data_IF_951257162184
#
_entry.id   IF_951257162184
#
_cell.length_a   1.000
_cell.length_b   1.000
_cell.length_c   1.000
_cell.angle_alpha   90.00
_cell.angle_beta   90.00
_cell.angle_gamma   90.00
#
_symmetry.space_group_name_H-M   'P 1'
#
loop_
_entity.id
_entity.type
_entity.pdbx_description
1 polymer ?
#
# COMPACT_ATOMS: atom_id res chain seq x y z
N UNK A 1 -3.12 15.76 0.38
CA UNK A 1 -3.38 16.30 0.96
C UNK A 1 -4.03 15.01 1.87
N UNK A 2 -5.04 14.56 1.75
CA UNK A 2 -5.72 13.38 2.26
C UNK A 2 -5.01 12.30 2.83
N UNK A 3 -3.72 11.81 1.93
CA UNK A 3 -2.80 10.63 2.14
C UNK A 3 -1.72 11.11 3.51
N UNK A 4 -1.40 12.42 3.73
CA UNK A 4 -0.69 12.99 4.18
C UNK A 4 -1.27 13.04 5.54
N UNK A 5 -2.55 13.29 5.82
CA UNK A 5 -3.40 13.45 6.94
C UNK A 5 -3.73 11.67 7.84
N UNK A 6 -3.62 10.72 6.81
CA UNK A 6 -3.78 9.42 7.06
C UNK A 6 -2.76 8.83 7.26
N UNK A 7 -1.57 9.61 6.86
CA UNK A 7 -0.22 9.14 7.47
C UNK A 7 0.47 10.09 8.51
N UNK A 8 -0.55 11.16 9.27
CA UNK A 8 -0.40 11.70 10.45
C UNK A 8 -1.00 11.03 11.46
N UNK A 9 -1.80 9.80 11.31
CA UNK A 9 -2.54 9.26 12.20
C UNK A 9 -1.77 8.04 12.96
N UNK A 10 0.03 7.91 12.31
CA UNK A 10 0.71 7.25 13.14
C UNK A 10 0.86 7.17 14.26
N UNK A 11 1.03 8.73 15.17
CA UNK A 11 1.30 8.48 16.38
C UNK A 11 0.19 7.88 16.86
N UNK A 12 -0.89 8.71 17.20
CA UNK A 12 -2.49 7.67 17.11
C UNK A 12 -2.26 6.30 17.26
N UNK A 13 -1.87 5.46 15.91
CA UNK A 13 -2.11 4.34 15.98
C UNK A 13 -1.21 3.54 16.83
N UNK A 14 -0.01 4.15 17.32
CA UNK A 14 0.78 3.97 18.27
C UNK A 14 0.35 3.65 19.40
N UNK A 15 -0.36 4.78 20.10
CA UNK A 15 -0.91 5.06 21.12
C UNK A 15 -2.12 4.20 21.32
N UNK A 16 -2.20 3.47 20.50
CA UNK A 16 -3.26 2.77 20.35
C UNK A 16 -5.01 3.67 20.30
N UNK A 17 -4.66 5.05 20.14
CA UNK A 17 -6.00 5.97 20.43
C UNK A 17 -6.90 5.81 18.76
N UNK A 18 -7.33 4.82 18.57
CA UNK A 18 -8.34 4.55 17.46
C UNK A 18 -9.32 5.51 17.06
N UNK A 19 -10.01 5.57 18.09
CA UNK A 19 -11.33 6.99 17.79
C UNK A 19 -10.82 8.12 16.91
N UNK A 20 -9.41 8.35 17.68
CA UNK A 20 -8.69 10.01 17.01
C UNK A 20 -8.77 10.17 15.83
N UNK A 21 -7.81 8.42 16.03
CA UNK A 21 -7.18 8.19 13.94
C UNK A 21 -8.47 7.77 12.94
N UNK A 22 -9.94 7.39 13.88
CA UNK A 22 -10.91 7.31 12.58
C UNK A 22 -11.39 8.54 12.67
N UNK A 23 -11.34 9.68 13.44
CA UNK A 23 -11.86 10.91 13.22
C UNK A 23 -11.06 11.72 12.18
N UNK A 24 -9.63 11.71 12.40
CA UNK A 24 -8.85 12.37 10.86
C UNK A 24 -9.02 11.74 9.97
N UNK A 25 -9.20 10.21 9.65
CA UNK A 25 -9.66 9.70 8.84
C UNK A 25 -10.81 10.09 7.75
N UNK A 26 -12.17 10.36 8.32
CA UNK A 26 -13.03 10.90 8.16
C UNK A 26 -13.28 12.23 7.96
N UNK A 27 -11.61 12.87 8.28
CA UNK A 27 -11.73 14.22 8.06
C UNK A 27 -10.85 14.23 7.00
N UNK A 28 -9.95 13.55 6.76
CA UNK A 28 -9.35 13.47 5.30
C UNK A 28 -10.39 13.17 4.29
N UNK A 29 -11.32 12.07 4.47
CA UNK A 29 -12.59 11.75 3.79
C UNK A 29 -13.39 12.95 2.86
N UNK A 30 -13.48 13.86 3.77
CA UNK A 30 -14.12 15.31 3.19
C UNK A 30 -13.31 15.84 2.04
N UNK A 31 -11.73 15.32 2.40
CA UNK A 31 -10.99 16.50 1.00
C UNK A 31 -10.98 15.13 -0.35
N UNK A 32 -10.87 14.01 0.33
CA UNK A 32 -10.75 13.12 -0.97
C UNK A 32 -11.70 11.23 -0.46
N UNK A 33 -12.77 11.80 -0.98
CA UNK A 33 -13.64 10.45 -0.43
C UNK A 33 -12.95 8.55 -0.27
N UNK A 34 -12.05 8.41 -1.30
CA UNK A 34 -11.21 7.41 -0.78
C UNK A 34 -10.32 6.96 0.10
N UNK A 35 -10.30 8.33 1.27
CA UNK A 35 -9.53 8.01 2.31
C UNK A 35 -10.27 7.22 3.16
N UNK A 36 -11.69 7.08 3.25
CA UNK A 36 -12.62 5.36 3.67
C UNK A 36 -11.81 4.33 3.57
N UNK A 37 -11.62 4.01 2.75
CA UNK A 37 -10.66 2.85 2.44
C UNK A 37 -9.61 2.61 3.51
N UNK A 38 -8.60 3.43 4.12
CA UNK A 38 -8.43 3.45 4.96
C UNK A 38 -8.55 2.89 6.05
N UNK A 39 -10.03 3.18 6.69
CA UNK A 39 -10.64 2.70 8.10
C UNK A 39 -10.52 1.44 8.94
N UNK A 40 -10.76 0.06 7.50
CA UNK A 40 -10.34 -1.34 7.85
C UNK A 40 -9.20 -1.60 8.31
N UNK A 41 -8.18 -0.89 7.69
CA UNK A 41 -6.66 -1.32 7.76
C UNK A 41 -6.07 -0.69 9.24
N UNK A 42 -6.93 0.70 9.58
CA UNK A 42 -6.37 0.80 11.00
C UNK A 42 -6.55 -0.47 12.25
N UNK A 43 -7.57 -1.11 11.67
CA UNK A 43 -8.06 -2.36 12.83
C UNK A 43 -7.07 -3.42 12.31
N UNK A 44 -7.01 -3.80 11.23
CA UNK A 44 -6.23 -5.21 10.04
C UNK A 44 -4.55 -4.86 10.44
N UNK A 45 -4.32 -3.36 10.31
CA UNK A 45 -2.21 -3.57 10.80
C UNK A 45 -1.94 -3.69 12.22
N UNK A 46 -2.73 -3.75 13.43
CA UNK A 46 -2.46 -3.97 14.33
C UNK A 46 -1.93 -4.98 14.78
N UNK A 47 -0.57 -4.97 15.42
CA UNK A 47 0.08 -6.06 16.36
C UNK A 47 1.43 -6.54 15.62
N UNK A 48 2.15 -7.48 15.86
CA UNK A 48 3.17 -7.71 15.35
C UNK A 48 3.21 -7.97 13.60
N UNK A 49 4.76 -7.47 13.27
CA UNK A 49 4.76 -7.71 11.84
C UNK A 49 4.37 -9.09 11.16
N UNK A 50 3.89 -9.42 10.22
CA UNK A 50 3.20 -10.74 9.17
C UNK A 50 2.77 -11.18 10.59
N UNK A 51 1.28 -10.79 11.36
CA UNK A 51 0.59 -11.25 11.78
C UNK A 51 -0.62 -11.76 11.27
N UNK A 52 -1.14 -12.90 11.94
CA UNK A 52 -2.39 -13.64 11.18
C UNK A 52 -4.01 -12.33 10.53
N UNK A 53 -3.92 -11.67 10.36
CA UNK A 53 -4.50 -10.83 10.01
C UNK A 53 -4.31 -10.21 9.07
N UNK A 54 -2.98 -9.85 9.10
CA UNK A 54 -2.56 -8.79 7.71
C UNK A 54 -2.28 -9.98 6.61
N UNK A 55 -1.52 -11.12 7.15
CA UNK A 55 -2.05 -12.71 6.13
C UNK A 55 -3.38 -12.93 5.55
N UNK A 56 -4.53 -12.67 6.91
CA UNK A 56 -5.60 -13.15 6.03
C UNK A 56 -6.25 -12.10 5.08
N UNK A 57 -5.89 -10.79 5.17
CA UNK A 57 -5.60 -10.20 4.02
C UNK A 57 -5.24 -10.40 2.75
N UNK A 58 -4.03 -11.09 2.63
CA UNK A 58 -3.43 -11.19 1.77
C UNK A 58 -4.29 -12.44 0.83
N UNK A 59 -5.12 -13.38 1.83
CA UNK A 59 -6.00 -14.58 1.07
C UNK A 59 -6.83 -14.04 -0.07
N UNK A 60 -7.78 -13.17 0.56
CA UNK A 60 -8.69 -12.66 -0.15
C UNK A 60 -8.04 -11.73 -1.56
N UNK A 61 -6.93 -11.04 -1.49
CA UNK A 61 -6.15 -10.75 -2.64
C UNK A 61 -5.58 -11.38 -3.25
N UNK A 62 -5.59 -12.24 -2.78
CA UNK A 62 -4.81 -13.83 -4.05
C UNK A 62 -5.87 -14.21 -4.63
N UNK A 63 -6.92 -14.81 -4.06
CA UNK A 63 -8.58 -15.01 -4.49
C UNK A 63 -9.16 -14.00 -5.69
N UNK A 64 -9.36 -12.87 -5.25
CA UNK A 64 -9.71 -11.72 -6.09
C UNK A 64 -8.82 -11.81 -7.43
N UNK A 65 -7.09 -11.93 -7.48
CA UNK A 65 -6.63 -11.79 -8.59
C UNK A 65 -6.54 -13.62 -9.46
N UNK A 66 -7.19 -14.27 -8.74
CA UNK A 66 -7.25 -16.13 -9.31
C UNK A 66 -8.72 -15.78 -10.36
N UNK A 67 -9.40 -15.21 -9.45
CA UNK A 67 -11.29 -15.28 -9.71
C UNK A 67 -11.21 -14.23 -10.36
N UNK A 68 -10.69 -13.10 -10.79
CA UNK A 68 -10.52 -11.59 -11.55
C UNK A 68 -12.16 -11.48 -12.55
N UNK A 69 -12.26 -12.44 -13.17
CA UNK A 69 -13.39 -12.15 -14.16
C UNK A 69 -14.96 -12.52 -13.69
N UNK A 70 -14.85 -12.91 -12.10
CA UNK A 70 -16.13 -13.39 -11.28
C UNK A 70 -16.25 -12.23 -10.59
N UNK A 71 -15.31 -11.37 -10.02
CA UNK A 71 -15.06 -11.08 -8.92
C UNK A 71 -15.30 -9.78 -9.29
N UNK A 72 -14.74 -9.04 -11.19
CA UNK A 72 -15.34 -7.83 -11.33
C UNK A 72 -16.94 -8.13 -12.01
N UNK A 73 -17.46 -9.25 -12.81
CA UNK A 73 -19.12 -9.21 -12.72
C UNK A 73 -19.98 -9.09 -11.45
N UNK A 74 -19.27 -9.88 -10.21
CA UNK A 74 -20.26 -9.29 -8.63
C UNK A 74 -20.12 -8.03 -8.61
N UNK A 75 -19.13 -7.50 -8.95
CA UNK A 75 -18.81 -5.78 -8.25
C UNK A 75 -19.52 -5.40 -9.57
N UNK A 76 -20.16 -5.47 -10.65
CA UNK A 76 -20.39 -5.07 -11.60
C UNK A 76 -21.90 -4.81 -10.80
N UNK A 77 -22.57 -5.93 -10.61
CA UNK A 77 -23.57 -6.35 -9.98
C UNK A 77 -24.03 -5.28 -8.37
N UNK A 78 -23.15 -6.23 -7.76
CA UNK A 78 -23.15 -4.76 -6.68
C UNK A 78 -22.93 -3.10 -6.25
N UNK A 79 -22.45 -2.74 -7.78
CA UNK A 79 -22.44 -1.23 -7.90
C UNK A 79 -23.40 -0.59 -8.82
N UNK A 80 -24.70 -1.63 -9.16
CA UNK A 80 -25.33 -0.87 -10.37
C UNK A 80 -26.36 0.02 -10.14
N UNK A 81 -27.11 -0.09 -8.37
CA UNK A 81 -27.71 0.66 -7.63
C UNK A 81 -26.78 1.85 -7.33
N UNK A 82 -25.44 2.02 -7.14
CA UNK A 82 -24.59 2.81 -6.41
C UNK A 82 -24.36 4.01 -7.64
N UNK A 83 -24.00 4.95 -7.12
CA UNK A 83 -23.27 6.16 -7.63
C UNK A 83 -22.20 5.48 -8.48
N UNK A 84 -21.48 4.73 -8.28
CA UNK A 84 -20.33 3.94 -8.68
C UNK A 84 -20.73 2.92 -9.86
N UNK A 85 -21.92 2.80 -10.55
CA UNK A 85 -22.45 1.44 -11.27
C UNK A 85 -21.14 1.60 -12.69
N UNK A 86 -21.12 2.81 -13.23
CA UNK A 86 -20.13 2.96 -14.25
C UNK A 86 -18.61 2.83 -13.71
N UNK A 87 -18.32 2.21 -12.82
CA UNK A 87 -16.45 2.35 -12.80
C UNK A 87 -16.07 0.83 -13.26
N UNK A 88 -16.81 0.29 -13.45
CA UNK A 88 -16.65 -1.50 -13.88
C UNK A 88 -16.50 -1.17 -16.02
N UNK A 89 -17.35 -0.61 -15.76
CA UNK A 89 -17.69 -0.03 -17.49
C UNK A 89 -16.69 0.69 -17.98
N UNK A 90 -16.45 1.80 -16.64
CA UNK A 90 -15.29 3.01 -17.34
C UNK A 90 -14.01 2.33 -17.34
N UNK A 91 -13.56 1.65 -16.33
CA UNK A 91 -12.30 0.81 -16.42
C UNK A 91 -11.98 0.02 -17.07
N UNK A 92 -13.29 -0.87 -17.74
CA UNK A 92 -13.46 -1.95 -19.03
C UNK A 92 -13.21 -0.50 -20.46
N UNK A 93 -13.87 0.12 -20.25
CA UNK A 93 -13.66 1.32 -21.17
C UNK A 93 -12.08 2.31 -21.56
N UNK A 94 -11.92 2.67 -20.82
CA UNK A 94 -10.64 3.11 -20.76
C UNK A 94 -9.30 2.18 -21.35
N UNK A 95 -9.62 1.28 -21.51
CA UNK A 95 -8.53 0.38 -21.83
C UNK A 95 -7.15 0.71 -20.55
N UNK A 96 -7.69 0.24 -19.52
CA UNK A 96 -7.26 0.51 -18.22
C UNK A 96 -6.57 -0.96 -18.36
N UNK A 97 -5.06 -0.81 -18.56
CA UNK A 97 -4.41 -2.36 -18.30
C UNK A 97 -4.17 -2.21 -16.89
N UNK A 98 -4.30 -1.93 -15.90
CA UNK A 98 -3.56 -1.94 -14.28
C UNK A 98 -3.08 -1.57 -14.19
N UNK A 99 -2.10 -1.63 -13.02
CA UNK A 99 -1.04 -0.77 -12.71
C UNK A 99 0.33 -1.34 -12.91
N UNK A 100 1.33 -0.83 -13.85
CA UNK A 100 2.34 -1.23 -14.21
C UNK A 100 3.37 -2.48 -13.65
N UNK A 101 3.30 -3.24 -13.63
CA UNK A 101 4.40 -4.22 -13.13
C UNK A 101 5.49 -3.85 -13.00
N UNK A 102 5.98 -2.63 -13.37
CA UNK A 102 7.36 -2.10 -12.12
C UNK A 102 7.15 -1.46 -11.22
N UNK A 103 6.17 -0.86 -11.26
CA UNK A 103 5.66 -0.01 -10.12
C UNK A 103 5.26 -1.16 -9.05
N UNK A 104 4.56 -1.83 -9.28
CA UNK A 104 4.16 -3.07 -8.36
C UNK A 104 5.39 -3.68 -7.78
N UNK A 105 6.64 -3.69 -8.34
CA UNK A 105 7.91 -4.78 -8.14
C UNK A 105 8.36 -3.14 -6.92
N UNK A 106 8.68 -2.54 -7.50
CA UNK A 106 9.28 -1.03 -6.38
C UNK A 106 9.05 -0.89 -4.95
N UNK A 107 7.35 -0.51 -5.03
CA UNK A 107 6.64 -1.13 -3.57
C UNK A 107 6.26 -2.25 -2.90
N UNK A 108 6.78 -3.18 -3.48
CA UNK A 108 6.94 -4.76 -2.81
C UNK A 108 8.11 -4.45 -2.57
N UNK A 109 9.22 -4.02 -2.63
CA UNK A 109 10.56 -4.17 -2.10
C UNK A 109 10.35 -4.41 -0.65
N UNK A 110 10.34 -3.48 0.35
CA UNK A 110 9.80 -3.60 1.78
C UNK A 110 9.50 -4.45 1.99
N UNK A 111 8.29 -4.70 1.19
CA UNK A 111 7.54 -5.78 2.44
C UNK A 111 8.15 -7.50 1.93
N UNK A 112 9.17 -7.35 1.03
CA UNK A 112 10.25 -8.76 0.84
C UNK A 112 11.29 -8.92 1.25
N UNK A 113 11.66 -7.73 1.76
CA UNK A 113 13.06 -7.59 2.37
C UNK A 113 12.40 -7.32 4.33
N UNK A 114 11.15 -7.19 4.38
CA UNK A 114 10.59 -7.39 5.50
C UNK A 114 10.20 -8.64 5.69
N UNK A 115 9.99 -9.81 5.06
CA UNK A 115 9.55 -11.20 5.32
C UNK A 115 11.21 -11.85 5.62
N UNK A 116 11.94 -11.69 4.45
CA UNK A 116 13.37 -11.73 5.04
C UNK A 116 14.51 -11.60 5.78
N UNK A 117 13.63 -10.48 6.34
CA UNK A 117 14.45 -9.67 7.65
C UNK A 117 13.63 -9.76 8.70
N UNK A 118 13.17 -10.73 8.82
CA UNK A 118 11.70 -11.27 9.95
C UNK A 118 11.86 -11.34 11.40
N UNK A 119 13.29 -12.00 11.60
CA UNK A 119 14.31 -12.39 12.38
C UNK A 119 14.77 -10.66 12.92
N UNK A 120 14.94 -9.95 12.41
CA UNK A 120 15.66 -8.18 12.89
C UNK A 120 14.77 -7.72 13.12
N UNK A 121 13.52 -7.70 13.05
CA UNK A 121 12.21 -7.05 12.93
C UNK A 121 11.53 -7.47 14.00
N UNK A 122 11.22 -9.21 14.74
CA UNK A 122 11.24 -9.47 16.19
C UNK A 122 12.23 -9.35 16.78
N UNK A 123 13.72 -9.11 16.67
CA UNK A 123 14.37 -9.03 17.56
C UNK A 123 14.16 -7.32 18.02
N UNK A 124 14.27 -6.49 16.81
CA UNK A 124 13.92 -5.26 17.89
C UNK A 124 12.69 -4.98 18.59
N UNK A 125 11.80 -5.40 18.08
CA UNK A 125 10.26 -5.42 18.90
C UNK A 125 9.54 -4.19 18.86
N UNK A 126 9.99 -3.23 17.78
CA UNK A 126 9.47 -1.96 17.80
C UNK A 126 8.06 -1.78 17.39
N UNK A 127 7.36 -0.95 18.17
CA UNK A 127 6.07 -1.29 17.60
C UNK A 127 5.88 -0.13 16.18
N UNK A 128 6.39 0.71 16.12
CA UNK A 128 6.74 1.21 14.61
C UNK A 128 7.09 0.38 13.44
N UNK A 129 7.79 -0.31 13.67
CA UNK A 129 7.90 -0.97 12.38
C UNK A 129 7.09 -2.06 12.11
N UNK A 130 6.47 -2.99 13.34
CA UNK A 130 5.67 -3.32 13.30
C UNK A 130 4.44 -3.17 12.85
N UNK A 131 4.35 -1.67 12.55
CA UNK A 131 3.03 -0.92 12.02
C UNK A 131 3.81 -0.80 10.68
N UNK A 132 4.37 0.02 10.35
CA UNK A 132 5.34 0.21 8.83
C UNK A 132 5.06 -1.31 7.87
N UNK A 133 5.27 -2.75 8.65
CA UNK A 133 5.34 -3.84 7.77
C UNK A 133 4.09 -3.92 7.32
N UNK A 134 3.45 -3.72 8.55
CA UNK A 134 1.74 -4.55 8.11
C UNK A 134 1.45 -3.28 7.08
N UNK A 135 1.38 -2.15 7.28
CA UNK A 135 1.01 -1.36 6.28
C UNK A 135 1.50 -1.29 4.83
N UNK A 136 2.84 -1.69 4.85
CA UNK A 136 3.25 -2.18 3.47
C UNK A 136 3.43 -3.27 3.16
N UNK A 137 3.05 -4.37 3.73
CA UNK A 137 2.26 -5.52 3.14
C UNK A 137 0.82 -5.30 2.82
N UNK A 138 0.11 -4.00 3.61
CA UNK A 138 -1.09 -3.96 2.58
C UNK A 138 -1.50 -2.82 0.80
N UNK A 139 -0.03 -2.52 1.32
CA UNK A 139 0.14 -1.53 0.41
C UNK A 139 0.49 -2.29 -0.89
N UNK A 140 1.43 -3.49 -0.83
CA UNK A 140 1.48 -4.30 -1.68
C UNK A 140 0.88 -5.54 -1.97
N UNK A 141 -0.35 -5.92 -1.24
CA UNK A 141 -1.73 -6.21 -1.82
C UNK A 141 -2.18 -5.51 -2.50
N UNK A 142 -2.70 -4.40 -2.23
CA UNK A 142 -3.34 -3.65 -3.14
C UNK A 142 -2.93 -3.42 -4.42
N UNK A 143 -1.77 -3.01 -4.68
CA UNK A 143 -1.01 -2.77 -5.88
C UNK A 143 -1.05 -4.10 -6.71
N UNK A 144 -0.43 -5.05 -5.69
CA UNK A 144 -0.49 -6.09 -7.02
C UNK A 144 -2.39 -6.84 -7.45
N UNK A 145 -3.06 -6.00 -6.11
CA UNK A 145 -4.54 -6.38 -7.18
C UNK A 145 -4.81 -5.39 -8.38
N UNK A 146 -4.50 -3.84 -7.67
CA UNK A 146 -4.45 -3.17 -8.80
C UNK A 146 -3.67 -3.50 -10.60
N UNK A 147 -2.81 -4.24 -10.55
CA UNK A 147 -1.96 -4.86 -11.66
C UNK A 147 -2.99 -5.66 -12.89
N UNK A 148 -4.32 -6.47 -11.76
CA UNK A 148 -5.46 -7.01 -12.68
C UNK A 148 -6.14 -6.65 -12.48
N UNK A 149 -6.62 -5.31 -12.34
CA UNK A 149 -7.65 -4.35 -12.01
C UNK A 149 -7.87 -3.61 -12.69
N UNK A 150 -7.80 -2.20 -11.85
CA UNK A 150 -7.54 -1.10 -12.57
C UNK A 150 -6.07 -0.25 -11.70
N UNK A 151 -5.85 0.47 -12.76
CA UNK A 151 -4.21 1.35 -12.36
C UNK A 151 -4.62 3.22 -11.99
N UNK A 152 -6.21 3.25 -12.83
CA UNK A 152 -6.43 4.44 -12.19
C UNK A 152 -7.15 4.48 -10.76
N UNK A 153 -7.91 3.38 -10.93
CA UNK A 153 -8.99 3.47 -9.80
C UNK A 153 -8.28 2.50 -8.42
N UNK A 154 -7.72 1.56 -8.43
CA UNK A 154 -7.30 0.49 -7.70
C UNK A 154 -5.83 1.16 -6.96
N UNK A 155 -4.90 1.31 -8.25
CA UNK A 155 -3.65 1.47 -8.11
C UNK A 155 -3.27 3.09 -7.34
N UNK A 156 -4.58 3.83 -6.86
CA UNK A 156 -4.47 4.78 -6.03
C UNK A 156 -4.64 4.97 -5.09
N UNK A 157 -5.46 3.28 -4.48
CA UNK A 157 -5.52 3.36 -3.02
C UNK A 157 -4.14 2.75 -2.28
N UNK A 158 -3.31 2.49 -2.82
CA UNK A 158 -1.77 2.40 -1.95
C UNK A 158 -0.96 3.47 -1.39
N UNK A 159 -1.62 4.42 -1.83
CA UNK A 159 -0.84 5.89 -1.07
C UNK A 159 -1.24 6.00 -0.17
N UNK A 160 -2.21 5.62 0.85
CA UNK A 160 -2.74 5.35 2.01
C UNK A 160 -1.40 4.82 3.09
N UNK A 161 -0.94 4.04 2.21
CA UNK A 161 -0.19 2.72 3.17
C UNK A 161 1.29 3.00 2.92
N UNK A 162 1.42 3.14 1.38
CA UNK A 162 3.19 2.92 0.78
C UNK A 162 3.60 4.35 1.25
N UNK A 163 3.19 5.28 1.95
CA UNK A 163 4.05 6.47 2.71
C UNK A 163 4.84 5.84 3.94
N UNK A 164 4.59 4.74 4.64
CA UNK A 164 5.01 4.09 5.16
C UNK A 164 6.54 2.92 4.77
N UNK A 165 6.59 2.83 4.03
CA UNK A 165 7.88 2.57 3.11
C UNK A 165 9.15 3.60 3.65
N UNK A 166 8.43 4.70 3.55
CA UNK A 166 10.03 5.12 3.59
C UNK A 166 10.18 5.92 5.21
N UNK A 167 9.33 4.99 6.39
CA UNK A 167 10.68 4.49 6.95
C UNK A 167 10.90 3.36 7.45
N UNK A 168 9.64 2.33 7.04
CA UNK A 168 10.45 0.97 6.68
C UNK A 168 11.93 0.82 6.20
N UNK A 169 11.92 1.16 4.75
CA UNK A 169 13.41 0.57 3.56
C UNK A 169 14.61 1.21 4.28
N UNK A 170 15.11 2.60 4.92
CA UNK A 170 15.48 3.01 5.85
C UNK A 170 16.07 2.21 6.68
N UNK A 171 15.12 1.48 7.72
CA UNK A 171 15.28 1.05 8.48
C UNK A 171 15.82 -0.56 7.91
N UNK A 172 15.63 -1.43 7.53
CA UNK A 172 15.96 -2.50 7.02
C UNK A 172 17.24 -2.27 6.09
N UNK A 173 17.33 -1.91 5.98
CA UNK A 173 18.97 -1.54 4.82
C UNK A 173 19.71 -1.39 6.32
N UNK A 174 19.41 -0.72 7.26
CA UNK A 174 20.11 -0.28 8.62
C UNK A 174 20.65 -1.77 9.07
N UNK A 175 19.42 -2.41 9.49
CA UNK A 175 19.52 -3.50 10.32
C UNK A 175 19.27 -4.60 9.92
N UNK A 176 19.80 -4.88 8.19
CA UNK A 176 19.94 -6.21 7.75
C UNK A 176 21.38 -5.78 7.05
N UNK A 177 22.01 -5.25 7.10
CA UNK A 177 22.98 -5.10 6.40
C UNK A 177 24.21 -4.50 6.83
N UNK A 178 25.67 -4.49 5.95
CA UNK A 178 26.66 -4.51 6.99
C UNK A 178 27.17 -2.57 6.44
N UNK A 179 27.57 -1.80 7.39
CA UNK A 179 27.71 -0.71 7.10
C UNK A 179 28.21 -0.01 6.08
N UNK A 180 28.82 -0.95 5.61
CA UNK A 180 29.45 -0.62 3.75
C UNK A 180 28.44 -0.98 2.39
N UNK A 181 27.97 -2.31 2.90
CA UNK A 181 26.70 -2.28 2.04
C UNK A 181 25.37 -1.27 2.52
N UNK A 182 25.11 -0.60 3.23
CA UNK A 182 24.32 0.14 3.61
C UNK A 182 24.66 1.38 2.95
N UNK A 183 25.69 1.78 2.98
CA UNK A 183 26.51 2.98 2.01
C UNK A 183 25.45 2.72 0.64
N UNK A 184 26.28 1.65 0.32
CA UNK A 184 26.09 0.94 -1.41
C UNK A 184 24.59 1.68 -1.64
N UNK A 185 23.91 0.88 -0.79
CA UNK A 185 22.46 0.44 -1.29
C UNK A 185 21.56 1.13 -1.10
N UNK A 186 21.85 2.40 -0.38
CA UNK A 186 21.19 3.50 -0.01
C UNK A 186 21.79 4.46 -1.69
N UNK A 187 23.26 4.59 -1.89
CA UNK A 187 22.93 5.05 -3.28
C UNK A 187 22.39 4.61 -4.26
N UNK A 188 22.57 3.10 -4.31
CA UNK A 188 22.05 2.86 -5.69
C UNK A 188 20.56 3.33 -5.28
N UNK A 189 19.89 2.80 -3.93
CA UNK A 189 17.91 3.22 -3.75
C UNK A 189 17.86 4.52 -4.08
N UNK A 190 18.71 5.22 -3.88
CA UNK A 190 18.25 7.20 -4.75
C UNK A 190 18.24 7.31 -5.97
N UNK A 191 19.00 6.30 -7.02
CA UNK A 191 19.50 6.78 -8.33
C UNK A 191 18.29 5.78 -9.11
N UNK A 192 17.58 5.10 -8.12
CA UNK A 192 16.63 3.99 -8.94
C UNK A 192 15.42 4.59 -8.62
N UNK A 193 15.04 5.25 -7.38
CA UNK A 193 14.01 6.11 -6.79
C UNK A 193 13.59 7.61 -8.11
N UNK A 194 15.10 8.12 -8.44
CA UNK A 194 14.95 8.86 -9.02
C UNK A 194 14.87 8.80 -10.99
N UNK A 195 15.60 7.39 -10.83
CA UNK A 195 15.00 6.94 -12.36
C UNK A 195 13.52 6.65 -12.30
N UNK A 196 13.28 5.86 -11.42
CA UNK A 196 11.68 5.60 -11.63
C UNK A 196 10.64 6.60 -11.38
N UNK A 197 11.27 8.12 -10.80
CA UNK A 197 10.62 8.74 -10.86
C UNK A 197 10.26 9.69 -12.18
N UNK A 198 11.51 9.78 -12.78
CA UNK A 198 11.50 10.11 -14.09
C UNK A 198 10.69 9.23 -14.76
N UNK A 199 10.80 8.34 -15.07
CA UNK A 199 9.85 6.83 -15.40
C UNK A 199 8.21 7.67 -15.93
N UNK A 200 8.21 7.65 -14.53
CA UNK A 200 7.00 8.04 -13.74
C UNK A 200 6.41 9.30 -14.65
N UNK A 201 6.83 10.23 -14.83
CA UNK A 201 6.46 11.25 -15.34
C UNK A 201 6.39 11.54 -16.94
N UNK A 202 7.50 10.70 -17.72
CA UNK A 202 7.47 10.13 -18.56
C UNK A 202 6.55 9.47 -19.03
N UNK A 203 5.65 8.40 -18.31
CA UNK A 203 4.35 7.75 -18.48
C UNK A 203 3.46 8.41 -18.48
N UNK A 204 3.20 9.61 -17.69
CA UNK A 204 1.81 9.92 -17.38
C UNK A 204 1.78 11.67 -18.46
N UNK A 205 2.78 11.55 -19.29
CA UNK A 205 3.20 12.54 -20.17
C UNK A 205 3.49 14.04 -19.86
N UNK A 206 4.31 14.07 -18.32
CA UNK A 206 4.34 15.29 -18.17
C UNK A 206 5.80 15.62 -18.35
N UNK A 207 6.59 14.86 -19.13
CA UNK A 207 7.89 14.69 -20.13
C UNK A 207 7.53 14.68 -21.33
#
# INVERSE_FOLDING_TARGET
>A
LAAALVFACCPLLLRKRYGQATLIILLAATLHASALFALPFVFLTRGKAWNRKTLLFLLPTVLVVLFIDRFTNILELLLQETQYKNVVSDWKGFEDNGTNLLRVLVYAVPTLLSLIGLRFIRAENDPLIDLCVNMSIVSTGIYILSAFTSGIFVGRLPIYFSLYNYILLPWELHHMFSKRSVRILTVMMLIFYLFFYFYGLKTFGLL
#
